data_IF_930253208579
#
_entry.id   IF_930253208579
#
_cell.length_a   1.000
_cell.length_b   1.000
_cell.length_c   1.000
_cell.angle_alpha   90.00
_cell.angle_beta   90.00
_cell.angle_gamma   90.00
#
_symmetry.space_group_name_H-M   'P 1'
#
loop_
_entity.id
_entity.type
_entity.pdbx_description
1 polymer ?
#
# COMPACT_ATOMS: atom_id res chain seq x y z
N UNK A 1 1.21 -7.73 -13.28
CA UNK A 1 0.27 -6.49 -13.78
C UNK A 1 0.69 -5.26 -14.08
N UNK A 2 0.26 -4.52 -15.06
CA UNK A 2 0.73 -2.93 -15.22
C UNK A 2 1.45 -2.42 -14.35
N UNK A 3 2.30 -1.94 -14.56
CA UNK A 3 2.71 -1.25 -13.08
C UNK A 3 3.54 -1.71 -11.95
N UNK A 4 3.16 -2.77 -11.91
CA UNK A 4 3.49 -3.87 -11.09
C UNK A 4 5.61 -3.42 -10.96
N UNK A 5 5.79 -4.01 -11.85
CA UNK A 5 7.43 -3.79 -11.97
C UNK A 5 7.92 -2.24 -11.74
N UNK A 6 7.46 -1.28 -11.96
CA UNK A 6 7.64 0.11 -11.74
C UNK A 6 7.24 0.82 -10.47
N UNK A 7 6.43 0.20 -9.97
CA UNK A 7 5.83 0.65 -8.27
C UNK A 7 7.01 -0.07 -7.13
N UNK A 8 7.33 -1.37 -7.70
CA UNK A 8 7.97 -2.53 -6.92
C UNK A 8 9.46 -1.29 -6.97
N UNK A 9 10.62 -0.87 -8.23
CA UNK A 9 11.55 -0.19 -8.59
C UNK A 9 11.42 1.06 -7.75
N UNK A 10 10.70 2.16 -7.97
CA UNK A 10 10.11 2.85 -7.32
C UNK A 10 10.21 2.43 -5.66
N UNK A 11 9.67 1.64 -4.86
CA UNK A 11 9.55 1.43 -3.96
C UNK A 11 11.25 1.55 -3.31
N UNK A 12 11.81 0.04 -3.85
CA UNK A 12 13.26 -0.50 -3.47
C UNK A 12 14.19 1.07 -3.75
N UNK A 13 13.78 2.01 -4.90
CA UNK A 13 14.66 3.06 -4.52
C UNK A 13 14.23 4.26 -3.59
N UNK A 14 13.25 4.47 -2.93
CA UNK A 14 12.82 4.96 -1.69
C UNK A 14 13.30 4.54 -0.62
N UNK A 15 13.29 3.29 -0.27
CA UNK A 15 13.98 2.38 0.57
C UNK A 15 15.88 2.88 0.78
N UNK A 16 16.06 3.18 -0.65
CA UNK A 16 17.70 3.16 -0.85
C UNK A 16 18.11 4.50 0.10
N UNK A 17 17.07 5.06 -0.64
CA UNK A 17 17.49 6.76 -0.15
C UNK A 17 16.85 6.86 1.43
N UNK A 18 16.04 6.17 1.80
CA UNK A 18 15.51 6.35 3.18
C UNK A 18 16.37 6.19 4.33
N UNK A 19 16.85 4.94 3.82
CA UNK A 19 17.93 3.97 4.56
C UNK A 19 19.16 4.71 5.14
N UNK A 20 19.58 5.55 3.92
CA UNK A 20 21.03 6.40 4.40
C UNK A 20 20.75 7.75 5.59
N UNK A 21 19.68 8.03 5.59
CA UNK A 21 19.30 9.05 6.86
C UNK A 21 18.63 8.34 7.72
N UNK A 22 18.66 6.73 8.19
CA UNK A 22 18.56 6.43 9.64
C UNK A 22 17.29 5.68 9.50
N UNK A 23 16.36 5.28 8.14
CA UNK A 23 15.06 4.61 8.41
C UNK A 23 15.61 3.34 7.93
N UNK A 24 15.35 2.32 9.09
CA UNK A 24 15.60 0.99 9.00
C UNK A 24 14.43 0.25 7.60
N UNK A 25 15.67 -0.69 6.70
CA UNK A 25 14.71 -1.34 5.34
C UNK A 25 13.34 -2.18 5.96
N UNK A 26 12.73 -2.17 5.26
CA UNK A 26 11.64 -3.24 5.88
C UNK A 26 11.77 -5.17 5.09
N UNK A 27 12.30 -5.85 5.98
CA UNK A 27 12.46 -7.23 5.52
C UNK A 27 11.58 -8.00 5.17
N UNK A 28 10.42 -7.53 4.84
CA UNK A 28 9.08 -8.46 4.35
C UNK A 28 9.14 -7.80 2.79
N UNK A 29 9.18 -8.50 1.99
CA UNK A 29 9.28 -8.09 0.43
C UNK A 29 7.95 -7.43 0.39
N UNK A 30 8.17 -6.22 -0.50
CA UNK A 30 6.90 -5.83 -1.29
C UNK A 30 6.55 -6.25 -1.99
N UNK A 31 5.10 -6.39 -1.67
CA UNK A 31 4.19 -6.79 -3.00
C UNK A 31 3.11 -5.39 -2.75
N UNK A 32 3.60 -4.95 -4.14
CA UNK A 32 2.22 -4.22 -4.52
C UNK A 32 1.10 -4.78 -4.38
N UNK A 33 -0.53 -4.37 -3.72
CA UNK A 33 -1.43 -4.22 -2.92
C UNK A 33 -1.97 -3.04 -2.36
N UNK A 34 -3.62 -3.05 -2.76
CA UNK A 34 -4.31 -2.67 -2.04
C UNK A 34 -5.19 -3.12 -0.83
N UNK A 35 -5.13 -2.79 0.28
CA UNK A 35 -5.73 -2.77 1.29
C UNK A 35 -7.13 -3.00 1.26
N UNK A 36 -7.82 -3.97 1.42
CA UNK A 36 -9.49 -3.86 0.68
C UNK A 36 -10.16 -4.18 2.44
N UNK A 37 -9.21 -4.30 3.64
CA UNK A 37 -10.21 -4.66 5.03
C UNK A 37 -9.06 -5.58 5.42
N UNK A 38 -9.56 -5.13 6.90
CA UNK A 38 -8.59 -5.87 8.09
C UNK A 38 -9.70 -7.04 8.60
N UNK A 39 -8.73 -8.68 8.82
CA UNK A 39 -9.82 -9.28 9.74
C UNK A 39 -9.38 -8.88 10.88
N UNK A 40 -10.24 -8.78 12.12
CA UNK A 40 -9.94 -8.51 13.29
C UNK A 40 -10.23 -9.96 14.06
N UNK A 41 -10.96 -10.52 14.15
CA UNK A 41 -11.46 -11.90 14.78
C UNK A 41 -11.41 -12.70 13.95
N UNK A 42 -10.58 -13.65 13.74
CA UNK A 42 -10.41 -14.70 13.00
C UNK A 42 -11.52 -15.90 13.04
N UNK A 43 -12.89 -15.34 12.93
CA UNK A 43 -13.76 -16.19 13.24
C UNK A 43 -14.58 -15.89 11.57
N UNK A 44 -15.04 -17.51 11.23
CA UNK A 44 -15.56 -17.52 9.70
C UNK A 44 -14.34 -17.30 8.37
N UNK A 45 -13.11 -17.30 8.62
CA UNK A 45 -12.27 -16.50 7.74
C UNK A 45 -12.33 -17.71 6.14
N UNK A 46 -12.58 -19.33 6.81
CA UNK A 46 -12.49 -20.07 5.52
C UNK A 46 -13.71 -19.53 4.52
N UNK A 47 -15.46 -19.41 5.16
CA UNK A 47 -16.22 -18.87 4.58
C UNK A 47 -16.02 -17.52 4.08
N UNK A 48 -15.67 -16.79 4.36
CA UNK A 48 -15.31 -15.34 3.77
C UNK A 48 -13.80 -15.35 2.61
N UNK A 49 -12.77 -16.22 2.42
CA UNK A 49 -11.53 -16.53 1.78
C UNK A 49 -12.89 -17.38 0.49
N UNK A 50 -13.36 -18.57 0.63
CA UNK A 50 -14.24 -19.08 -0.25
C UNK A 50 -15.53 -17.85 -1.22
N UNK A 51 -16.23 -16.66 -0.61
CA UNK A 51 -16.61 -15.92 -0.70
C UNK A 51 -16.13 -14.83 -1.71
N UNK A 52 -14.56 -14.58 -1.37
CA UNK A 52 -13.74 -13.47 -2.04
C UNK A 52 -13.24 -14.55 -3.31
N UNK A 53 -13.13 -15.74 -3.05
CA UNK A 53 -12.61 -16.20 -4.42
C UNK A 53 -13.48 -16.68 -5.53
N UNK A 54 -14.34 -16.43 -4.97
CA UNK A 54 -15.91 -16.20 -5.84
C UNK A 54 -16.18 -14.89 -6.72
N UNK A 55 -15.92 -14.19 -6.18
CA UNK A 55 -16.10 -12.23 -6.80
C UNK A 55 -15.42 -12.36 -7.89
N UNK A 56 -16.09 -12.03 -8.77
CA UNK A 56 -15.46 -11.61 -9.83
C UNK A 56 -15.56 -9.43 -9.03
N UNK A 57 -13.83 -9.63 -9.63
CA UNK A 57 -13.44 -7.99 -9.43
C UNK A 57 -12.30 -7.75 -10.35
N UNK A 58 -13.10 -6.05 -10.99
CA UNK A 58 -12.09 -5.80 -11.90
C UNK A 58 -12.06 -4.16 -11.37
N UNK A 59 -11.22 -3.50 -12.18
CA UNK A 59 -10.78 -1.95 -12.04
C UNK A 59 -10.49 -1.42 -13.14
N UNK A 60 -11.17 -0.32 -13.49
CA UNK A 60 -9.83 0.21 -14.33
C UNK A 60 -8.64 0.81 -14.18
N UNK A 61 -7.95 0.80 -15.21
CA UNK A 61 -7.03 1.26 -15.17
C UNK A 61 -6.62 3.00 -14.99
N UNK A 62 -5.86 2.90 -14.34
CA UNK A 62 -5.53 4.24 -13.99
C UNK A 62 -4.13 4.82 -13.63
N UNK A 63 -3.79 6.05 -14.21
CA UNK A 63 -2.18 6.72 -14.09
C UNK A 63 -2.17 7.50 -12.72
N UNK A 64 -0.84 6.86 -12.28
CA UNK A 64 -0.28 6.87 -10.87
C UNK A 64 0.18 8.59 -11.21
N UNK A 65 -0.47 9.37 -10.49
CA UNK A 65 0.26 10.88 -10.50
C UNK A 65 1.36 11.58 -10.05
N UNK A 66 1.40 10.71 -8.43
CA UNK A 66 1.65 11.31 -7.35
C UNK A 66 2.38 10.49 -6.47
N UNK A 67 3.63 10.49 -5.67
CA UNK A 67 3.61 9.85 -4.89
C UNK A 67 3.25 10.72 -3.29
N UNK A 68 2.77 10.65 -2.12
CA UNK A 68 2.61 10.89 -1.29
C UNK A 68 3.44 10.91 0.00
N UNK A 69 4.09 11.33 0.75
CA UNK A 69 4.79 11.26 2.33
C UNK A 69 3.24 11.68 3.43
N UNK A 70 3.26 10.52 3.86
CA UNK A 70 1.96 10.35 4.35
C UNK A 70 2.03 10.42 6.02
N UNK A 71 1.55 11.21 7.03
CA UNK A 71 1.17 11.05 8.21
C UNK A 71 0.33 10.48 8.81
N UNK A 72 0.45 9.35 9.31
CA UNK A 72 -0.21 8.43 10.17
C UNK A 72 -0.57 8.63 11.76
N UNK A 73 -1.45 9.49 12.22
CA UNK A 73 -1.67 9.73 14.11
C UNK A 73 -3.04 8.71 14.22
N UNK A 74 -2.07 7.81 15.21
CA UNK A 74 -3.15 7.05 15.99
C UNK A 74 -4.10 7.61 17.36
N UNK A 75 -5.28 7.23 17.20
CA UNK A 75 -6.22 7.68 17.71
C UNK A 75 -7.26 6.46 18.39
N UNK A 76 -7.99 6.39 19.66
CA UNK A 76 -9.11 5.59 20.25
C UNK A 76 -10.22 4.98 18.76
N UNK A 77 -10.49 5.81 17.99
CA UNK A 77 -11.59 5.84 16.84
C UNK A 77 -10.69 5.52 15.67
N UNK A 78 -9.66 5.64 15.50
CA UNK A 78 -9.18 4.88 14.01
C UNK A 78 -7.32 6.37 13.71
N UNK A 79 -7.01 5.28 12.57
CA UNK A 79 -5.87 6.70 12.36
C UNK A 79 -5.91 7.73 11.40
N UNK A 80 -6.05 9.29 11.98
CA UNK A 80 -6.29 10.31 11.12
C UNK A 80 -4.25 9.91 10.07
N UNK A 81 -5.12 10.38 8.45
CA UNK A 81 -4.49 10.58 7.74
C UNK A 81 -4.02 11.87 7.51
N UNK A 82 -2.69 12.16 7.61
CA UNK A 82 -2.37 13.89 6.89
C UNK A 82 -1.28 13.56 6.01
N UNK A 83 -1.49 14.12 4.69
CA UNK A 83 -0.92 14.64 3.90
C UNK A 83 0.58 15.44 4.38
N UNK A 84 1.77 14.85 4.44
CA UNK A 84 2.68 16.30 4.20
C UNK A 84 3.20 16.62 3.16
N UNK A 85 3.36 16.20 1.95
CA UNK A 85 4.08 16.42 0.82
C UNK A 85 3.63 15.21 -0.43
N UNK A 86 2.47 16.18 -1.26
CA UNK A 86 2.67 15.37 -2.57
C UNK A 86 4.13 15.54 -3.50
N UNK A 87 4.20 14.66 -4.35
CA UNK A 87 5.38 14.93 -5.37
C UNK A 87 5.01 14.24 -6.74
N UNK A 88 4.43 15.06 -7.79
CA UNK A 88 4.24 14.67 -8.89
C UNK A 88 5.07 14.06 -9.37
N UNK A 89 4.94 12.82 -9.88
CA UNK A 89 5.51 12.19 -10.85
C UNK A 89 5.44 12.44 -12.56
N UNK A 90 6.61 12.57 -13.55
CA UNK A 90 6.98 13.70 -14.57
C UNK A 90 6.39 12.32 -15.74
N UNK A 91 6.51 12.64 -16.21
CA UNK A 91 5.52 11.49 -17.59
C UNK A 91 6.96 11.19 -18.72
#
# INVERSE_FOLDING_TARGET
SAGEKEITELQEKIEKEIEKIGFPREERKFTPHFTIGRIKIPKGVEKLSEAVEKAEFSTPEFEVKEVVVMQSQLNPAGAIYTPLKKIALEN
#
